data_IF_114305760410
#
_entry.id   IF_114305760410
#
_cell.length_a   1.000
_cell.length_b   1.000
_cell.length_c   1.000
_cell.angle_alpha   90.00
_cell.angle_beta   90.00
_cell.angle_gamma   90.00
#
_symmetry.space_group_name_H-M   'P 1'
#
loop_
_entity.id
_entity.type
_entity.pdbx_description
1 polymer ?
#
# COMPACT_ATOMS: atom_id res chain seq x y z
N UNK A 1 2.98 3.94 -2.06
CA UNK A 1 4.42 4.41 -2.75
C UNK A 1 4.15 3.84 -3.73
N UNK A 2 4.38 4.65 -4.51
CA UNK A 2 4.12 4.69 -6.23
C UNK A 2 3.75 3.09 -7.25
N UNK A 3 5.17 2.47 -6.98
CA UNK A 3 5.18 0.84 -7.36
C UNK A 3 4.50 0.36 -6.60
N UNK A 4 3.89 -0.08 -5.28
CA UNK A 4 3.21 -1.01 -4.65
C UNK A 4 1.50 -1.02 -5.24
N UNK A 5 1.02 -2.20 -5.18
CA UNK A 5 -0.21 -2.51 -5.29
C UNK A 5 -1.19 -1.30 -4.54
N UNK A 6 -0.89 -1.54 -3.05
CA UNK A 6 -1.58 -0.75 -1.93
C UNK A 6 -2.01 1.07 -2.58
N UNK A 7 -1.03 1.42 -3.33
CA UNK A 7 -0.48 2.96 -3.83
C UNK A 7 -2.10 3.17 -4.86
N UNK A 8 -1.91 2.00 -5.83
CA UNK A 8 -3.19 2.49 -6.84
C UNK A 8 -4.38 2.03 -6.01
N UNK A 9 -4.63 1.03 -5.27
CA UNK A 9 -6.14 0.96 -4.78
C UNK A 9 -6.14 2.16 -4.21
N UNK A 10 -5.56 2.82 -2.80
CA UNK A 10 -5.95 4.30 -2.55
C UNK A 10 -6.41 5.44 -3.57
N UNK A 11 -5.01 5.06 -4.41
CA UNK A 11 -5.19 6.09 -5.74
C UNK A 11 -6.39 6.26 -6.47
N UNK A 12 -7.49 5.37 -6.88
CA UNK A 12 -8.93 4.73 -6.92
C UNK A 12 -9.60 5.52 -6.25
N UNK A 13 -9.92 5.42 -5.16
CA UNK A 13 -10.65 5.65 -4.37
C UNK A 13 -10.55 6.93 -3.92
N UNK A 14 -9.19 8.05 -4.20
CA UNK A 14 -9.09 9.25 -3.84
C UNK A 14 -9.75 9.78 -5.22
N UNK A 15 -9.25 9.42 -6.17
CA UNK A 15 -9.85 9.68 -7.71
C UNK A 15 -11.54 10.12 -7.59
N UNK A 16 -11.70 8.93 -7.21
CA UNK A 16 -13.54 8.70 -7.03
C UNK A 16 -13.96 9.51 -5.89
N UNK A 17 -13.42 9.78 -4.96
CA UNK A 17 -13.94 11.06 -3.84
C UNK A 17 -13.71 12.62 -4.91
N UNK A 18 -12.18 12.77 -5.63
CA UNK A 18 -12.42 13.78 -6.64
C UNK A 18 -12.85 14.43 -7.67
N UNK A 19 -13.32 13.11 -7.81
CA UNK A 19 -13.97 13.16 -9.46
C UNK A 19 -15.70 13.28 -9.68
N UNK A 20 -16.10 13.56 -7.76
CA UNK A 20 -17.41 13.45 -7.76
C UNK A 20 -17.89 15.47 -7.15
N UNK A 21 -16.74 15.89 -7.51
CA UNK A 21 -17.06 17.23 -7.61
C UNK A 21 -17.62 17.86 -5.76
N UNK A 22 -18.15 17.18 -5.19
CA UNK A 22 -18.53 17.97 -4.06
C UNK A 22 -17.84 18.53 -3.16
N UNK A 23 -17.89 19.37 -2.15
CA UNK A 23 -17.23 19.89 -1.38
C UNK A 23 -16.94 19.17 0.04
N UNK A 24 -17.42 18.53 0.25
CA UNK A 24 -17.66 17.34 1.81
C UNK A 24 -16.71 16.03 0.65
N UNK A 25 -16.67 15.66 -0.01
CA UNK A 25 -16.05 14.88 -0.78
C UNK A 25 -14.41 15.15 -0.68
N UNK A 26 -13.93 16.31 -1.24
CA UNK A 26 -13.29 16.98 -1.71
C UNK A 26 -12.21 17.18 -0.10
N UNK A 27 -13.16 17.29 1.35
CA UNK A 27 -12.38 17.31 2.36
C UNK A 27 -12.30 15.98 2.80
N UNK A 28 -12.57 14.88 2.58
CA UNK A 28 -12.39 13.83 2.95
C UNK A 28 -11.42 13.04 1.93
N UNK A 29 -11.00 13.71 1.27
CA UNK A 29 -10.00 13.15 0.37
C UNK A 29 -8.91 13.84 1.03
N UNK A 30 -8.33 15.07 0.76
CA UNK A 30 -7.54 15.71 1.90
C UNK A 30 -7.41 15.23 3.05
N UNK A 31 -8.84 14.73 4.00
CA UNK A 31 -8.19 14.43 5.26
C UNK A 31 -7.44 12.41 4.84
N UNK A 32 -8.01 11.35 4.05
CA UNK A 32 -7.26 10.72 3.90
C UNK A 32 -6.06 10.54 2.96
N UNK A 33 -5.30 12.09 2.57
CA UNK A 33 -3.85 11.85 2.18
C UNK A 33 -3.35 12.52 3.69
N UNK A 34 -3.75 12.97 4.22
CA UNK A 34 -3.36 13.59 5.67
C UNK A 34 -3.00 12.26 6.43
N UNK A 35 -4.15 11.45 6.71
CA UNK A 35 -3.78 10.26 7.30
C UNK A 35 -2.57 8.95 7.33
N UNK A 36 -2.53 9.50 5.40
CA UNK A 36 -1.58 8.48 4.44
C UNK A 36 -0.33 9.16 4.86
N UNK A 37 -0.12 10.05 5.38
CA UNK A 37 1.34 11.24 5.34
C UNK A 37 1.42 10.96 6.73
N UNK A 38 0.54 10.84 8.25
CA UNK A 38 0.77 10.21 9.20
C UNK A 38 1.46 8.70 9.29
N UNK A 39 0.68 7.79 8.67
CA UNK A 39 1.36 6.54 8.47
C UNK A 39 2.51 6.45 7.71
N UNK A 40 3.30 7.03 6.66
CA UNK A 40 4.20 7.64 6.08
C UNK A 40 5.17 7.96 7.13
N UNK A 41 5.19 8.76 7.76
CA UNK A 41 6.13 9.08 8.97
C UNK A 41 6.18 8.29 10.23
N UNK A 42 5.70 6.80 10.62
CA UNK A 42 5.73 5.91 11.44
C UNK A 42 6.95 4.54 10.63
N UNK A 43 6.48 4.63 8.92
CA UNK A 43 7.26 3.95 8.10
C UNK A 43 8.52 4.17 7.91
N UNK A 44 8.94 5.37 7.73
CA UNK A 44 9.73 6.00 7.33
C UNK A 44 11.05 5.96 9.05
N UNK A 45 10.41 6.13 10.32
CA UNK A 45 11.02 5.89 11.52
C UNK A 45 11.50 4.94 11.17
N UNK A 46 10.83 3.60 11.21
CA UNK A 46 11.08 2.11 11.26
C UNK A 46 12.38 2.16 10.48
N UNK A 47 12.35 2.47 9.11
CA UNK A 47 13.51 2.03 8.41
C UNK A 47 14.79 3.37 8.94
N UNK A 48 14.82 4.28 9.44
CA UNK A 48 15.73 4.94 10.32
C UNK A 48 16.34 4.36 11.09
N UNK A 49 15.16 3.25 11.91
CA UNK A 49 15.60 2.71 13.65
C UNK A 49 17.06 1.42 12.94
N UNK A 50 16.05 0.87 11.69
CA UNK A 50 16.35 -0.35 11.41
C UNK A 50 18.32 -0.27 9.92
N UNK A 51 18.26 1.08 9.88
CA UNK A 51 19.43 1.10 9.02
C UNK A 51 20.28 2.47 9.45
N UNK A 52 19.91 3.26 10.27
CA UNK A 52 21.01 4.35 10.62
C UNK A 52 20.97 4.26 12.26
N UNK A 53 20.20 3.71 13.04
CA UNK A 53 20.78 3.38 15.10
C UNK A 53 21.44 2.46 15.18
N UNK A 54 22.05 2.72 15.89
CA UNK A 54 23.87 1.96 16.16
C UNK A 54 22.76 0.19 17.07
N UNK A 55 23.59 -1.32 16.49
CA UNK A 55 22.50 -2.15 16.80
C UNK A 55 22.69 -2.72 18.26
N UNK A 56 21.42 -2.74 19.06
CA UNK A 56 21.32 -3.42 20.18
C UNK A 56 21.96 -4.30 20.45
N UNK A 57 22.14 -5.49 19.29
CA UNK A 57 22.55 -6.45 19.46
C UNK A 57 23.28 -6.87 18.31
N UNK A 58 24.48 -7.49 18.40
CA UNK A 58 25.37 -7.81 17.80
C UNK A 58 25.37 -8.95 16.66
N UNK A 59 24.42 -9.37 17.37
CA UNK A 59 24.26 -10.91 16.83
C UNK A 59 23.63 -10.88 15.03
N UNK A 60 23.77 -12.12 14.00
CA UNK A 60 23.35 -12.24 13.01
C UNK A 60 21.82 -12.21 13.20
N UNK A 61 21.17 -11.88 12.08
CA UNK A 61 19.61 -12.15 11.73
C UNK A 61 19.47 -13.67 11.60
N UNK A 62 18.96 -14.83 12.24
CA UNK A 62 18.34 -15.68 12.03
C UNK A 62 17.28 -16.15 11.33
N UNK A 63 16.57 -16.25 10.22
CA UNK A 63 15.11 -16.39 10.21
C UNK A 63 15.40 -17.67 9.53
N UNK A 64 14.29 -18.31 10.12
CA UNK A 64 14.08 -20.17 8.82
C UNK A 64 13.67 -19.91 7.31
N UNK A 65 14.30 -20.81 6.59
CA UNK A 65 14.19 -21.35 5.56
C UNK A 65 12.67 -20.95 5.19
N UNK A 66 11.90 -20.66 5.88
CA UNK A 66 9.90 -20.43 5.21
C UNK A 66 9.98 -19.41 5.09
N UNK A 67 10.30 -19.10 6.57
CA UNK A 67 9.75 -17.20 6.90
C UNK A 67 10.66 -16.68 5.76
N UNK A 68 11.61 -16.93 4.69
CA UNK A 68 12.65 -16.12 4.10
C UNK A 68 11.54 -16.47 2.86
N UNK A 69 11.40 -18.07 2.50
CA UNK A 69 10.50 -18.18 1.30
C UNK A 69 8.81 -17.01 0.88
N UNK A 70 8.46 -17.18 2.36
CA UNK A 70 7.68 -16.76 2.49
C UNK A 70 7.29 -15.29 2.42
N UNK A 71 8.16 -14.31 3.01
CA UNK A 71 8.62 -12.90 2.69
C UNK A 71 8.80 -12.58 1.48
N UNK A 72 9.94 -13.37 0.78
CA UNK A 72 10.06 -12.71 -0.36
C UNK A 72 9.29 -13.21 -1.56
N UNK A 73 8.14 -13.87 -1.53
CA UNK A 73 6.97 -14.46 -2.01
C UNK A 73 6.42 -13.35 -2.23
N UNK A 74 5.99 -12.85 -0.86
CA UNK A 74 5.02 -11.84 -0.67
C UNK A 74 5.71 -10.48 -1.23
N UNK A 75 6.64 -10.38 -0.89
CA UNK A 75 7.35 -8.91 -1.34
C UNK A 75 7.28 -9.05 -3.34
N UNK A 76 7.68 -10.01 -3.48
CA UNK A 76 7.57 -9.96 -4.77
C UNK A 76 6.39 -10.02 -5.56
N UNK A 77 5.23 -10.20 -5.10
CA UNK A 77 3.72 -10.54 -5.25
C UNK A 77 3.60 -9.21 -5.07
N UNK A 78 3.42 -8.59 -4.08
CA UNK A 78 3.52 -6.99 -4.05
C UNK A 78 3.95 -5.79 -4.85
N UNK A 79 5.37 -6.24 -5.72
CA UNK A 79 5.77 -5.58 -6.44
C UNK A 79 5.35 -6.14 -7.95
N UNK A 80 4.92 -7.02 -7.84
CA UNK A 80 4.75 -7.56 -9.39
C UNK A 80 3.29 -6.75 -9.96
N UNK A 81 2.03 -7.00 -8.75
CA UNK A 81 0.69 -6.91 -8.83
C UNK A 81 0.95 -5.11 -8.63
N UNK A 82 1.74 -4.32 -8.22
CA UNK A 82 2.14 -3.17 -8.23
C UNK A 82 3.02 -2.54 -9.53
N UNK A 83 3.75 -3.11 -10.22
CA UNK A 83 3.94 -2.56 -11.62
C UNK A 83 3.28 -2.80 -12.84
N UNK A 84 2.48 -4.10 -12.07
CA UNK A 84 1.57 -4.64 -13.00
C UNK A 84 -0.24 -4.57 -12.36
N UNK A 85 -0.64 -3.63 -11.87
CA UNK A 85 -2.12 -3.37 -11.30
C UNK A 85 -3.34 -3.68 -12.13
N UNK A 86 -3.30 -3.20 -13.79
CA UNK A 86 -4.15 -3.43 -14.83
C UNK A 86 -4.87 -4.90 -14.70
N UNK A 87 -4.55 -5.90 -14.71
CA UNK A 87 -5.68 -7.48 -14.50
C UNK A 87 -6.21 -7.49 -13.49
N UNK A 88 -5.72 -7.43 -12.18
CA UNK A 88 -5.75 -7.02 -10.62
C UNK A 88 -7.49 -6.09 -10.71
N UNK A 89 -7.20 -4.65 -11.10
CA UNK A 89 -8.61 -3.53 -10.74
C UNK A 89 -9.61 -3.93 -12.11
N UNK A 90 -9.05 -4.42 -12.69
CA UNK A 90 -10.30 -4.57 -13.95
C UNK A 90 -10.95 -6.16 -12.91
N UNK A 91 -10.22 -7.15 -12.72
CA UNK A 91 -11.08 -8.12 -11.88
C UNK A 91 -11.94 -7.64 -10.41
N UNK A 92 -11.26 -6.53 -9.71
CA UNK A 92 -11.78 -5.95 -8.93
C UNK A 92 -13.07 -5.22 -9.35
N UNK A 93 -13.09 -4.55 -10.04
CA UNK A 93 -14.11 -3.55 -11.16
C UNK A 93 -15.27 -4.34 -11.71
N UNK A 94 -14.85 -5.51 -12.02
CA UNK A 94 -15.79 -6.20 -12.41
C UNK A 94 -16.76 -7.21 -11.23
N UNK A 95 -15.88 -7.62 -10.20
CA UNK A 95 -16.66 -8.12 -9.08
C UNK A 95 -17.59 -7.14 -8.11
N UNK A 96 -16.99 -5.61 -8.42
CA UNK A 96 -17.65 -4.92 -7.34
C UNK A 96 -19.39 -4.13 -8.72
N UNK A 97 -19.05 -4.16 -10.01
CA UNK A 97 -20.27 -4.26 -10.80
C UNK A 97 -21.20 -5.44 -10.14
N UNK A 98 -20.25 -6.85 -10.45
CA UNK A 98 -21.68 -7.46 -9.82
C UNK A 98 -22.27 -7.56 -8.65
N UNK A 99 -21.93 -7.14 -7.38
CA UNK A 99 -21.84 -6.87 -6.11
C UNK A 99 -23.39 -5.99 -6.37
N UNK A 100 -22.63 -4.47 -7.15
CA UNK A 100 -23.46 -3.81 -7.28
C UNK A 100 -24.95 -4.05 -8.22
N UNK A 101 -25.18 -5.00 -8.85
CA UNK A 101 -26.56 -5.82 -9.37
C UNK A 101 -26.54 -4.79 -11.14
N UNK A 102 -25.49 -4.41 -11.19
CA UNK A 102 -25.32 -3.06 -11.96
C UNK A 102 -24.26 -3.81 -13.65
#
# INVERSE_FOLDING_TARGET
IPPMVGFYAKLAVLQALVASGQALYLGLAVFAVLMSLIGAFYYLRLIKVMYFDQPITVGPIVASADVRVVLSVNGALVLVLGIFPSSLMVLCSGAIRQMLGT
#
